data_IF_552540285053
#
_entry.id   IF_552540285053
#
_cell.length_a   1.000
_cell.length_b   1.000
_cell.length_c   1.000
_cell.angle_alpha   90.00
_cell.angle_beta   90.00
_cell.angle_gamma   90.00
#
_symmetry.space_group_name_H-M   'P 1'
#
loop_
_entity.id
_entity.type
_entity.pdbx_description
1 polymer ?
#
# COMPACT_ATOMS: atom_id res chain seq x y z
N UNK A 1 3.94 11.74 -25.67
CA UNK A 1 4.92 12.32 -24.57
C UNK A 1 6.10 11.06 -24.89
N UNK A 2 7.36 11.17 -24.83
CA UNK A 2 8.57 10.34 -24.68
C UNK A 2 8.16 9.30 -23.28
N UNK A 3 8.73 8.00 -23.10
CA UNK A 3 8.39 7.17 -21.86
C UNK A 3 9.88 7.99 -21.38
N UNK A 4 9.55 8.48 -19.89
CA UNK A 4 10.48 8.36 -19.00
C UNK A 4 11.18 6.98 -18.35
N UNK A 5 12.38 6.74 -18.45
CA UNK A 5 12.52 5.35 -17.54
C UNK A 5 13.28 6.03 -16.05
N UNK A 6 12.33 6.05 -14.97
CA UNK A 6 13.10 6.14 -13.98
C UNK A 6 14.02 5.20 -13.26
N UNK A 7 14.95 5.45 -12.85
CA UNK A 7 16.50 4.26 -12.19
C UNK A 7 16.79 4.29 -10.93
N UNK A 8 15.98 5.68 -10.60
CA UNK A 8 15.84 5.69 -9.15
C UNK A 8 15.67 4.24 -7.69
N UNK A 9 17.10 4.40 -6.66
CA UNK A 9 17.33 3.27 -5.68
C UNK A 9 16.21 3.76 -4.66
N UNK A 10 15.37 4.99 -4.43
CA UNK A 10 14.38 4.45 -4.03
C UNK A 10 14.23 5.88 -3.21
N UNK A 11 12.53 6.29 -2.93
CA UNK A 11 11.66 5.99 -3.77
C UNK A 11 11.63 5.69 -5.21
N UNK A 12 11.22 4.71 -5.86
CA UNK A 12 11.90 4.11 -6.82
C UNK A 12 10.01 4.16 -8.12
N UNK A 13 10.53 3.88 -9.60
CA UNK A 13 8.98 3.80 -10.58
C UNK A 13 8.14 2.66 -9.90
N UNK A 14 6.53 3.67 -10.06
CA UNK A 14 5.77 2.38 -9.73
C UNK A 14 4.99 1.88 -11.63
N UNK A 15 4.35 0.59 -11.92
CA UNK A 15 3.61 0.72 -12.59
C UNK A 15 2.37 1.72 -13.21
N UNK A 16 2.73 2.06 -14.49
CA UNK A 16 1.37 2.79 -14.83
C UNK A 16 0.06 2.87 -14.60
N UNK A 17 -0.12 1.51 -14.65
CA UNK A 17 -1.90 1.12 -14.31
C UNK A 17 -1.70 1.56 -13.02
N UNK A 18 -0.72 1.14 -12.05
CA UNK A 18 -1.42 1.46 -10.91
C UNK A 18 -1.58 2.80 -10.49
N UNK A 19 -1.04 3.76 -10.76
CA UNK A 19 -1.06 5.19 -10.98
C UNK A 19 -2.15 6.08 -11.18
N UNK A 20 -2.65 5.46 -12.27
CA UNK A 20 -3.77 5.77 -12.88
C UNK A 20 -4.80 5.39 -12.43
N UNK A 21 -4.92 3.72 -12.17
CA UNK A 21 -6.20 3.47 -11.35
C UNK A 21 -6.17 4.20 -10.18
N UNK A 22 -5.22 4.19 -8.88
CA UNK A 22 -5.26 5.24 -8.06
C UNK A 22 -5.63 7.28 -8.57
N UNK A 23 -5.12 7.79 -9.51
CA UNK A 23 -5.74 8.72 -10.07
C UNK A 23 -7.06 8.95 -10.59
N UNK A 24 -7.55 8.18 -11.18
CA UNK A 24 -9.31 7.61 -11.14
C UNK A 24 -9.94 7.77 -9.92
N UNK A 25 -9.46 6.89 -8.48
CA UNK A 25 -10.59 6.71 -7.73
C UNK A 25 -10.24 7.63 -6.36
N UNK A 26 -8.89 8.53 -6.82
CA UNK A 26 -8.51 9.39 -5.58
C UNK A 26 -9.51 10.33 -4.73
N UNK A 27 -9.91 10.95 -5.97
CA UNK A 27 -11.29 12.07 -5.17
C UNK A 27 -12.98 11.19 -5.02
N UNK A 28 -12.79 10.05 -5.49
CA UNK A 28 -14.34 9.29 -5.61
C UNK A 28 -13.98 7.78 -5.11
N UNK A 29 -13.73 7.11 -3.84
CA UNK A 29 -13.00 5.87 -3.80
C UNK A 29 -13.94 4.82 -3.74
N UNK A 30 -14.07 3.98 -4.64
CA UNK A 30 -15.15 3.18 -4.87
C UNK A 30 -16.42 3.40 -4.68
N UNK A 31 -17.02 4.64 -5.33
CA UNK A 31 -18.24 5.56 -5.02
C UNK A 31 -19.18 5.62 -3.65
N UNK A 32 -17.77 5.79 -2.67
CA UNK A 32 -18.29 6.48 -1.36
C UNK A 32 -18.57 8.25 -1.50
N UNK A 33 -17.75 8.96 -2.49
CA UNK A 33 -18.57 10.02 -2.63
C UNK A 33 -16.93 11.28 -1.47
N UNK A 34 -15.83 10.17 -1.42
CA UNK A 34 -14.72 10.47 -0.59
C UNK A 34 -13.72 9.60 -1.08
N UNK A 35 -12.56 10.35 -0.92
CA UNK A 35 -11.06 9.21 -0.79
C UNK A 35 -11.21 8.64 0.11
N UNK A 36 -9.95 7.10 -0.43
CA UNK A 36 -9.62 6.44 0.54
C UNK A 36 -8.78 7.05 1.97
N UNK A 37 -8.40 8.24 1.37
CA UNK A 37 -7.44 9.33 2.31
C UNK A 37 -8.27 9.60 3.66
N UNK A 38 -9.53 9.90 3.40
CA UNK A 38 -10.59 10.83 4.27
C UNK A 38 -11.11 9.62 5.49
N UNK A 39 -11.48 8.33 5.11
CA UNK A 39 -12.59 7.38 5.28
C UNK A 39 -11.24 6.93 6.69
N UNK A 40 -12.61 6.55 7.97
CA UNK A 40 -11.78 6.00 9.26
C UNK A 40 -10.88 4.78 8.54
N UNK A 41 -9.89 4.39 9.47
CA UNK A 41 -9.01 3.42 9.16
C UNK A 41 -9.72 1.97 10.17
N UNK A 42 -10.86 2.87 10.89
CA UNK A 42 -11.20 1.22 11.85
C UNK A 42 -12.61 1.10 10.84
N UNK A 43 -12.89 1.98 9.73
CA UNK A 43 -13.92 1.74 8.69
C UNK A 43 -14.45 0.37 8.09
N UNK A 44 -15.02 -0.49 7.81
CA UNK A 44 -15.13 -1.69 6.69
C UNK A 44 -14.71 -1.69 5.76
N UNK A 45 -14.68 -0.65 4.86
CA UNK A 45 -13.87 -0.66 3.90
C UNK A 45 -12.28 -0.64 3.69
N UNK A 46 -11.74 0.32 4.89
CA UNK A 46 -10.27 0.72 4.92
C UNK A 46 -9.89 -0.90 5.64
N UNK A 47 -10.61 -1.73 6.35
CA UNK A 47 -9.82 -3.10 6.70
C UNK A 47 -10.21 -4.14 5.90
N UNK A 48 -11.46 -4.02 5.35
CA UNK A 48 -11.15 -4.92 3.64
C UNK A 48 -9.55 -4.73 3.02
N UNK A 49 -9.45 -3.31 2.42
CA UNK A 49 -8.46 -3.18 2.00
C UNK A 49 -6.82 -4.07 2.81
N UNK A 50 -7.04 -3.22 3.73
CA UNK A 50 -5.64 -3.89 4.55
C UNK A 50 -5.65 -5.75 4.77
N UNK A 51 -6.94 -6.41 5.25
CA UNK A 51 -6.93 -7.55 4.97
C UNK A 51 -6.50 -8.33 3.65
N UNK A 52 -6.73 -7.31 2.69
CA UNK A 52 -6.34 -8.00 0.82
C UNK A 52 -5.31 -7.71 0.65
N UNK A 53 -4.71 -6.54 1.77
CA UNK A 53 -3.12 -6.10 1.23
C UNK A 53 -2.31 -7.62 1.94
N UNK A 54 -2.73 -7.73 3.09
CA UNK A 54 -2.14 -8.95 3.85
C UNK A 54 -2.00 -10.47 3.33
N UNK A 55 -3.18 -10.18 2.45
CA UNK A 55 -3.46 -11.85 1.99
C UNK A 55 -2.94 -12.02 0.55
N UNK A 56 -2.99 -10.95 0.41
CA UNK A 56 -2.25 -10.87 -1.38
C UNK A 56 -0.31 -10.99 -0.76
N UNK A 57 -0.38 -10.46 -0.41
CA UNK A 57 1.50 -10.70 0.45
C UNK A 57 1.75 -11.57 1.00
N UNK A 58 0.91 -12.76 1.46
CA UNK A 58 0.86 -13.74 2.13
C UNK A 58 1.01 -14.59 0.65
N UNK A 59 0.04 -14.86 -0.15
CA UNK A 59 0.28 -15.39 -1.29
C UNK A 59 1.12 -15.73 -2.13
N UNK A 60 1.93 -14.14 -2.26
CA UNK A 60 2.87 -13.75 -3.24
C UNK A 60 4.50 -14.30 -2.66
N UNK A 61 4.68 -14.29 -1.43
CA UNK A 61 5.20 -15.15 -0.90
C UNK A 61 5.47 -16.20 -0.37
N UNK A 62 4.21 -16.62 -0.30
CA UNK A 62 3.96 -17.94 0.90
C UNK A 62 4.22 -17.93 2.15
N UNK A 63 3.95 -17.01 2.69
CA UNK A 63 3.84 -17.04 4.12
C UNK A 63 3.25 -17.82 4.86
N UNK A 64 3.56 -18.74 5.79
CA UNK A 64 2.92 -19.66 6.51
C UNK A 64 2.11 -18.77 7.70
N UNK A 65 1.13 -19.74 8.13
CA UNK A 65 0.13 -19.11 8.99
C UNK A 65 0.02 -18.90 10.41
N UNK A 66 1.38 -19.30 10.72
CA UNK A 66 2.43 -19.58 12.08
C UNK A 66 3.43 -17.87 12.19
N UNK A 67 3.19 -16.75 10.76
CA UNK A 67 3.64 -15.78 10.91
C UNK A 67 2.76 -14.86 10.75
N UNK A 68 3.33 -13.46 11.22
CA UNK A 68 2.42 -12.48 11.31
C UNK A 68 2.81 -11.33 10.22
N UNK A 69 2.12 -10.15 9.71
CA UNK A 69 2.42 -9.32 8.57
C UNK A 69 2.03 -7.94 9.35
N UNK A 70 2.71 -7.36 9.79
CA UNK A 70 2.74 -5.61 10.26
C UNK A 70 3.06 -5.01 8.97
N UNK A 71 2.09 -3.96 9.21
CA UNK A 71 2.77 -2.60 8.54
C UNK A 71 2.69 -1.90 9.52
N UNK A 72 3.95 -1.06 9.53
CA UNK A 72 4.69 -0.03 10.18
C UNK A 72 5.46 1.02 9.79
N UNK A 73 4.97 2.53 10.26
CA UNK A 73 5.95 3.00 9.76
C UNK A 73 7.37 3.59 10.47
N UNK A 74 8.25 4.33 9.81
CA UNK A 74 9.43 4.35 10.88
C UNK A 74 10.63 3.89 9.44
N UNK A 75 9.66 2.81 8.00
CA UNK A 75 10.83 2.56 7.49
C UNK A 75 11.80 1.15 7.79
N UNK A 76 12.82 0.72 6.83
CA UNK A 76 13.75 0.17 7.43
C UNK A 76 14.96 0.78 8.91
N UNK A 77 14.86 1.61 8.61
CA UNK A 77 15.44 1.96 9.83
C UNK A 77 14.84 1.62 11.40
N UNK A 78 13.54 2.64 10.86
CA UNK A 78 12.78 2.42 12.08
C UNK A 78 12.51 1.19 13.18
N UNK A 79 12.30 0.12 12.12
CA UNK A 79 12.37 -1.12 13.10
C UNK A 79 13.42 -1.61 13.82
N UNK A 80 14.42 -0.89 13.75
CA UNK A 80 16.30 -1.09 14.52
C UNK A 80 16.26 0.45 15.89
N UNK A 81 15.03 1.11 16.05
CA UNK A 81 15.07 2.72 16.19
C UNK A 81 15.51 2.17 17.67
N UNK A 82 15.30 1.30 18.52
CA UNK A 82 15.02 0.42 19.91
C UNK A 82 16.40 -0.32 20.14
N UNK A 83 17.25 -0.17 19.91
CA UNK A 83 18.67 -0.59 19.62
C UNK A 83 20.07 -0.39 19.30
N UNK A 84 19.85 0.96 18.69
CA UNK A 84 20.46 2.33 18.86
C UNK A 84 20.81 3.11 20.20
#
# INVERSE_FOLDING_TARGET
MAQVYNFSSGPAMLPAEVLKLAQQELCDWHGLGTSVMEISHRGKEFIQVAEEAEQDFRALLNIPSNYKVLFCHGGGLGQFAGSR
#
